data_IF_484405067024
#
_entry.id   IF_484405067024
#
_cell.length_a   1.000
_cell.length_b   1.000
_cell.length_c   1.000
_cell.angle_alpha   90.00
_cell.angle_beta   90.00
_cell.angle_gamma   90.00
#
_symmetry.space_group_name_H-M   'P 1'
#
loop_
_entity.id
_entity.type
_entity.pdbx_description
1 polymer ?
#
# COMPACT_ATOMS: atom_id res chain seq x y z
N UNK A 1 33.39 -3.26 -20.29
CA UNK A 1 32.88 -3.35 -20.46
C UNK A 1 32.17 -3.30 -19.77
N UNK A 2 32.75 -3.22 -20.66
CA UNK A 2 32.26 -3.64 -20.42
C UNK A 2 31.39 -4.20 -20.12
N UNK A 3 32.38 -3.10 -20.46
CA UNK A 3 31.32 -3.97 -20.20
C UNK A 3 30.98 -3.87 -19.72
N UNK A 4 32.08 -3.32 -19.54
CA UNK A 4 30.99 -3.85 -19.21
C UNK A 4 30.79 -4.04 -19.06
N UNK A 5 31.15 -3.68 -19.23
CA UNK A 5 30.28 -3.77 -18.96
C UNK A 5 30.00 -3.92 -18.83
N UNK A 6 30.41 -3.21 -18.35
CA UNK A 6 29.44 -3.73 -18.30
C UNK A 6 29.27 -3.61 -18.18
N UNK A 7 29.68 -3.09 -17.98
CA UNK A 7 29.08 -3.89 -17.90
C UNK A 7 28.60 -3.83 -17.50
N UNK A 8 29.11 -3.42 -17.46
CA UNK A 8 28.30 -3.50 -17.19
C UNK A 8 27.67 -3.89 -16.67
N UNK A 9 28.41 -3.13 -17.21
CA UNK A 9 27.36 -3.23 -17.32
C UNK A 9 27.28 -3.66 -17.69
N UNK A 10 27.23 -2.94 -17.30
CA UNK A 10 27.14 -3.72 -17.56
C UNK A 10 26.73 -3.58 -18.35
N UNK A 11 26.53 -3.45 -18.73
CA UNK A 11 26.19 -3.68 -19.30
C UNK A 11 25.85 -3.62 -18.81
N UNK A 12 25.78 -2.90 -19.39
CA UNK A 12 24.95 -2.89 -19.18
C UNK A 12 24.58 -2.66 -18.57
N UNK A 13 25.22 -2.89 -19.40
CA UNK A 13 24.70 -1.99 -19.31
C UNK A 13 24.02 -1.72 -17.85
N UNK A 14 24.52 -1.43 -17.10
CA UNK A 14 23.89 -0.96 -15.68
C UNK A 14 23.20 -0.24 -16.10
N UNK A 15 22.04 -0.95 -15.64
CA UNK A 15 20.47 -0.28 -15.24
C UNK A 15 20.75 -0.08 -13.88
N UNK A 16 20.52 0.88 -13.17
CA UNK A 16 20.16 1.76 -11.85
C UNK A 16 18.64 1.20 -11.66
N UNK A 17 18.48 1.23 -10.17
CA UNK A 17 17.64 0.96 -9.37
C UNK A 17 16.53 1.69 -10.20
N UNK A 18 15.27 0.68 -10.42
CA UNK A 18 14.01 1.56 -10.36
C UNK A 18 13.41 1.90 -9.57
N UNK A 19 13.29 3.00 -9.50
CA UNK A 19 12.31 3.89 -8.94
C UNK A 19 11.07 3.68 -8.22
N UNK A 20 10.74 4.01 -7.25
CA UNK A 20 9.42 3.52 -6.45
C UNK A 20 9.20 4.85 -5.78
N UNK A 21 7.58 4.96 -5.63
CA UNK A 21 6.82 5.41 -4.30
C UNK A 21 6.38 4.87 -3.49
N UNK A 22 6.45 5.02 -2.32
CA UNK A 22 6.17 3.85 -1.33
C UNK A 22 5.14 5.06 -0.42
N UNK A 23 3.97 4.70 -0.39
CA UNK A 23 2.64 5.51 0.55
C UNK A 23 2.23 4.60 1.33
N UNK A 24 2.22 4.76 3.01
CA UNK A 24 1.58 3.97 3.58
C UNK A 24 0.34 4.87 4.21
N UNK A 25 -0.95 4.51 4.01
CA UNK A 25 -2.15 4.81 5.30
C UNK A 25 -2.50 4.20 6.53
N UNK A 26 -1.95 4.70 7.31
CA UNK A 26 -2.24 4.09 8.76
C UNK A 26 -3.20 4.53 9.55
N UNK A 27 -4.25 3.29 9.96
CA UNK A 27 -5.38 3.68 10.65
C UNK A 27 -5.08 2.38 11.65
N UNK A 28 -6.61 2.73 12.53
CA UNK A 28 -6.63 1.47 13.92
C UNK A 28 -7.90 1.13 13.59
N UNK A 29 -8.80 -0.42 14.10
CA UNK A 29 -10.05 -0.43 13.87
C UNK A 29 -10.53 0.11 15.33
N UNK A 30 -12.12 0.53 15.38
CA UNK A 30 -12.77 1.34 16.42
C UNK A 30 -13.38 -0.52 16.83
N UNK A 31 -13.21 -1.40 16.55
CA UNK A 31 -14.22 -2.95 16.83
C UNK A 31 -15.55 -3.06 15.91
N UNK A 32 -15.66 -1.75 15.07
CA UNK A 32 -17.10 -1.73 14.63
C UNK A 32 -17.39 -1.72 12.79
N UNK A 33 -16.46 -0.65 12.67
CA UNK A 33 -16.73 -0.16 11.04
C UNK A 33 -16.19 -1.08 10.20
N UNK A 34 -16.61 -1.24 9.18
CA UNK A 34 -15.88 -2.32 7.88
C UNK A 34 -15.46 -0.98 6.66
N UNK A 35 -15.68 0.46 7.01
CA UNK A 35 -15.21 0.92 5.23
C UNK A 35 -14.67 2.45 6.32
N UNK A 36 -12.98 3.05 5.48
CA UNK A 36 -12.41 3.75 6.38
C UNK A 36 -12.18 4.53 5.00
N UNK A 37 -12.08 5.47 5.21
CA UNK A 37 -12.07 7.02 4.64
C UNK A 37 -10.84 7.63 4.69
N UNK A 38 -10.15 8.84 3.88
CA UNK A 38 -9.24 9.79 3.78
C UNK A 38 -9.12 10.40 5.42
N UNK A 39 -10.45 10.47 5.87
CA UNK A 39 -10.68 11.16 7.20
C UNK A 39 -9.92 10.81 8.80
N UNK A 40 -10.08 8.90 8.26
CA UNK A 40 -9.59 7.61 9.48
C UNK A 40 -7.85 8.03 9.40
N UNK A 41 -7.51 8.46 8.01
CA UNK A 41 -5.60 8.37 8.25
C UNK A 41 -5.05 9.19 9.07
N UNK A 42 -4.46 8.66 9.46
CA UNK A 42 -3.26 9.08 10.97
C UNK A 42 -1.93 9.82 10.20
N UNK A 43 -1.90 11.42 9.99
CA UNK A 43 -1.48 12.33 9.15
C UNK A 43 0.25 12.00 9.82
N UNK A 44 0.39 11.45 11.25
CA UNK A 44 1.25 11.30 11.78
C UNK A 44 2.04 9.90 11.54
N UNK A 45 2.07 9.26 10.99
CA UNK A 45 2.34 8.01 10.43
C UNK A 45 2.52 7.84 9.09
N UNK A 46 1.97 8.70 7.94
CA UNK A 46 1.75 8.84 6.47
C UNK A 46 0.84 9.12 5.89
N UNK A 47 0.62 8.71 4.77
CA UNK A 47 -0.69 9.53 3.99
C UNK A 47 -1.97 9.83 4.10
N UNK A 48 -2.55 10.50 4.29
CA UNK A 48 -3.85 10.77 4.57
C UNK A 48 -4.86 10.44 3.19
N UNK A 49 -4.64 9.76 2.11
CA UNK A 49 -4.92 9.93 1.29
C UNK A 49 -5.22 8.47 0.82
N UNK A 50 -6.12 7.79 0.43
CA UNK A 50 -6.31 6.43 0.10
C UNK A 50 -6.76 6.90 -1.41
N UNK A 51 -5.32 6.31 -2.90
CA UNK A 51 -5.11 6.52 -3.83
C UNK A 51 -6.08 5.10 -4.12
N UNK A 52 -6.87 5.08 -5.40
CA UNK A 52 -7.65 4.63 -5.85
C UNK A 52 -6.14 3.42 -6.76
N UNK A 53 -7.25 1.79 -7.11
CA UNK A 53 -5.87 1.62 -7.75
C UNK A 53 -5.40 1.61 -9.40
N UNK A 54 -6.05 2.26 -9.82
CA UNK A 54 -5.60 2.77 -11.11
C UNK A 54 -4.69 3.67 -11.23
N UNK A 55 -4.46 4.65 -9.87
CA UNK A 55 -3.55 5.47 -9.45
C UNK A 55 -2.16 4.75 -9.30
N UNK A 56 -1.86 3.55 -8.90
CA UNK A 56 -1.09 2.99 -8.32
C UNK A 56 -0.84 1.93 -8.70
N UNK A 57 0.90 1.06 -9.01
CA UNK A 57 1.44 0.01 -9.43
C UNK A 57 0.68 -1.88 -8.71
N UNK A 58 0.62 -1.43 -7.09
CA UNK A 58 0.50 -2.32 -6.83
C UNK A 58 -0.50 -1.65 -5.29
N UNK A 59 -1.52 -2.57 -4.45
CA UNK A 59 -1.86 -2.21 -3.41
C UNK A 59 -2.01 -3.17 -2.38
N UNK A 60 -0.94 -3.43 -1.30
CA UNK A 60 -1.40 -4.25 -0.30
C UNK A 60 -1.89 -3.86 1.18
N UNK A 61 -2.38 -4.77 1.43
CA UNK A 61 -3.49 -4.08 2.64
C UNK A 61 -2.83 -5.42 4.07
N UNK A 62 -2.63 -4.47 5.12
CA UNK A 62 -2.28 -5.20 6.21
C UNK A 62 -3.00 -5.04 7.73
N UNK A 63 -3.78 -6.35 8.34
CA UNK A 63 -4.17 -6.00 9.53
C UNK A 63 -3.36 -6.82 10.66
N UNK A 64 -3.05 -6.02 11.90
CA UNK A 64 -2.40 -6.60 12.64
C UNK A 64 -1.11 -7.03 12.13
N UNK A 65 -0.34 -6.16 11.43
CA UNK A 65 1.08 -6.38 10.54
C UNK A 65 0.77 -8.15 9.59
N UNK A 66 -0.74 -8.26 9.64
CA UNK A 66 -0.99 -9.59 8.52
C UNK A 66 -1.47 -9.17 7.06
N UNK A 67 -0.29 -9.63 6.07
CA UNK A 67 -1.12 -9.41 4.78
C UNK A 67 -2.17 -9.73 4.75
N UNK A 68 -3.60 -9.05 3.58
CA UNK A 68 -4.85 -9.31 3.75
C UNK A 68 -4.73 -10.40 2.51
N UNK A 69 -5.63 -11.47 1.87
CA UNK A 69 -5.77 -11.58 0.45
C UNK A 69 -6.74 -10.78 -0.22
N UNK A 70 -6.90 -10.37 -1.28
CA UNK A 70 -6.93 -9.21 -2.35
C UNK A 70 -8.81 -9.39 -2.42
N UNK A 71 -9.12 -10.57 -2.28
CA UNK A 71 -10.78 -10.95 -2.49
C UNK A 71 -11.70 -10.16 -1.04
N UNK A 72 -10.90 -9.83 0.07
CA UNK A 72 -11.06 -9.80 0.99
C UNK A 72 -11.39 -8.09 1.52
N UNK A 73 -11.01 -7.20 0.44
CA UNK A 73 -11.44 -5.94 0.76
C UNK A 73 -10.99 -5.09 -0.72
N UNK A 74 -11.76 -3.86 -0.96
CA UNK A 74 -12.06 -3.33 -1.66
C UNK A 74 -11.29 -1.98 -1.67
N UNK A 75 -10.93 -1.27 -2.70
CA UNK A 75 -10.25 0.24 -2.53
C UNK A 75 -10.61 0.89 -4.00
N UNK A 76 -11.15 2.16 -3.73
CA UNK A 76 -11.04 3.32 -4.37
C UNK A 76 -11.17 4.60 -3.83
N UNK A 77 -10.36 5.47 -4.68
CA UNK A 77 -10.67 7.08 -4.14
C UNK A 77 -11.15 7.56 -3.44
N UNK A 78 -10.56 7.60 -1.83
CA UNK A 78 -10.58 8.00 -0.36
C UNK A 78 -11.44 6.95 0.10
N UNK A 79 -11.61 5.69 -0.38
CA UNK A 79 -12.12 4.33 0.51
C UNK A 79 -11.09 3.35 0.30
N UNK A 80 -11.69 2.54 1.93
CA UNK A 80 -11.14 1.55 1.46
C UNK A 80 -12.14 0.69 2.49
N UNK A 81 -13.00 -0.50 1.94
CA UNK A 81 -14.04 -1.10 2.37
C UNK A 81 -13.53 -2.47 2.78
N UNK A 82 -13.32 -2.93 3.43
CA UNK A 82 -13.29 -4.33 4.06
C UNK A 82 -14.55 -5.30 4.05
N UNK A 83 -14.37 -6.54 3.32
CA UNK A 83 -15.11 -7.33 2.47
C UNK A 83 -16.02 -8.41 3.65
N UNK A 84 -15.39 -8.46 4.97
CA UNK A 84 -16.11 -9.54 5.76
C UNK A 84 -16.30 -9.02 6.67
N UNK A 85 -17.78 -10.26 7.29
CA UNK A 85 -18.69 -10.06 8.37
C UNK A 85 -18.39 -9.40 9.34
N UNK A 86 -16.84 -9.64 9.81
CA UNK A 86 -16.95 -8.37 11.08
C UNK A 86 -15.33 -7.95 11.03
N UNK A 87 -15.78 -6.30 11.46
CA UNK A 87 -14.75 -5.83 11.66
C UNK A 87 -13.15 -6.40 12.44
N UNK A 88 -11.94 -5.68 12.06
CA UNK A 88 -11.26 -6.18 13.11
C UNK A 88 -11.53 -5.58 14.11
N UNK A 89 -10.50 -6.41 15.52
CA UNK A 89 -10.54 -6.10 16.64
C UNK A 89 -10.60 -4.65 16.92
N UNK A 90 -10.90 -4.56 17.83
CA UNK A 90 -10.45 -2.69 18.54
C UNK A 90 -8.91 -2.17 18.76
N UNK A 91 -8.58 -1.91 18.27
CA UNK A 91 -7.12 -1.28 17.73
C UNK A 91 -6.30 -2.24 17.09
N UNK A 92 -6.79 -3.18 16.38
CA UNK A 92 -5.71 -3.97 15.54
C UNK A 92 -5.56 -2.48 14.59
N UNK A 93 -4.17 -2.82 13.76
CA UNK A 93 -3.39 -1.72 13.24
C UNK A 93 -3.97 -1.96 11.68
N UNK A 94 -4.19 -1.46 10.98
CA UNK A 94 -4.93 -0.88 9.47
C UNK A 94 -3.93 -0.29 8.75
N UNK A 95 -3.15 -1.11 7.70
CA UNK A 95 -1.93 -0.25 7.17
C UNK A 95 -2.27 -0.57 5.55
N UNK A 96 -2.53 0.62 4.51
CA UNK A 96 -2.54 0.20 3.25
C UNK A 96 -1.17 0.56 2.70
N UNK A 97 -1.03 -0.29 2.29
CA UNK A 97 0.06 0.27 0.88
C UNK A 97 0.01 0.54 -0.27
N UNK A 98 0.67 1.32 -1.02
CA UNK A 98 0.51 1.42 -2.23
C UNK A 98 1.63 2.42 -2.59
N UNK A 99 1.93 0.97 -3.64
CA UNK A 99 3.33 1.51 -4.94
C UNK A 99 3.35 1.16 -5.92
N UNK A 100 4.04 2.55 -6.20
CA UNK A 100 3.97 3.31 -7.60
C UNK A 100 5.21 3.25 -8.48
N UNK A 101 5.31 2.24 -9.42
CA UNK A 101 6.86 2.29 -10.09
C UNK A 101 6.96 3.51 -11.21
N UNK A 102 7.09 4.03 -10.94
CA UNK A 102 7.88 5.40 -11.56
C UNK A 102 8.90 5.14 -13.05
#
# INVERSE_FOLDING_TARGET
GATGTTGTTGPTGGIGPITTTNLLFYTFSDGEKLIYTDADGIAQYGTTNILSPTEVSYINLFINGILQPQPFYEVSTGKLTLLDNQPPSQGASIILQFIIIN
#
